data_IF_123896951280
#
_entry.id   IF_123896951280
#
_cell.length_a   1.000
_cell.length_b   1.000
_cell.length_c   1.000
_cell.angle_alpha   90.00
_cell.angle_beta   90.00
_cell.angle_gamma   90.00
#
_symmetry.space_group_name_H-M   'P 1'
#
loop_
_entity.id
_entity.type
_entity.pdbx_description
1 polymer ?
#
# COMPACT_ATOMS: atom_id res chain seq x y z
N UNK A 1 -8.35 20.85 43.91
CA UNK A 1 -7.74 21.01 42.51
C UNK A 1 -6.34 20.55 42.69
N UNK A 2 -5.88 19.69 41.89
CA UNK A 2 -4.94 19.34 41.09
C UNK A 2 -5.15 18.53 39.94
N UNK A 3 -5.16 18.76 38.69
CA UNK A 3 -5.36 18.02 37.30
C UNK A 3 -3.77 18.00 37.04
N UNK A 4 -3.38 16.62 36.22
CA UNK A 4 -2.58 16.91 35.40
C UNK A 4 -2.50 15.31 34.98
N UNK A 5 -2.62 14.28 34.15
CA UNK A 5 -2.74 13.01 33.61
C UNK A 5 -1.33 13.76 32.37
N UNK A 6 -0.35 13.08 31.96
CA UNK A 6 0.14 13.73 30.70
C UNK A 6 -0.53 13.28 29.71
N UNK A 7 -0.44 14.50 28.57
CA UNK A 7 -1.22 14.43 27.21
C UNK A 7 -0.44 12.71 26.57
N UNK A 8 -1.26 12.02 26.15
CA UNK A 8 -0.46 11.05 24.97
C UNK A 8 0.21 11.32 23.87
N UNK A 9 1.18 12.00 23.66
CA UNK A 9 1.65 12.22 22.68
C UNK A 9 1.59 11.16 21.49
N UNK A 10 0.45 10.86 20.56
CA UNK A 10 0.48 10.13 19.98
C UNK A 10 1.37 10.71 18.84
N UNK A 11 2.18 10.71 18.22
CA UNK A 11 3.22 11.09 17.39
C UNK A 11 2.30 11.09 16.03
N UNK A 12 1.39 11.76 15.37
CA UNK A 12 1.23 11.81 14.50
C UNK A 12 1.85 11.40 12.90
N UNK A 13 1.95 10.39 12.41
CA UNK A 13 2.31 9.82 11.63
C UNK A 13 2.01 11.07 10.63
N UNK A 14 3.04 11.94 9.84
CA UNK A 14 2.74 13.26 8.69
C UNK A 14 1.47 12.47 7.79
N UNK A 15 0.62 13.28 7.91
CA UNK A 15 -0.28 12.88 6.64
C UNK A 15 0.04 13.58 5.35
N UNK A 16 0.51 12.53 4.85
CA UNK A 16 0.74 12.69 3.59
C UNK A 16 -0.33 13.03 2.59
N UNK A 17 -0.28 14.56 2.26
CA UNK A 17 -1.51 14.61 1.19
C UNK A 17 -1.07 14.69 0.03
N UNK A 18 -1.42 13.08 -0.70
CA UNK A 18 -0.80 13.19 -2.09
C UNK A 18 -1.06 14.17 -3.32
N UNK A 19 -0.94 14.71 -3.94
CA UNK A 19 -1.10 15.44 -5.09
C UNK A 19 -1.26 14.36 -6.16
N UNK A 20 -2.73 14.99 -6.69
CA UNK A 20 -2.99 14.38 -8.20
C UNK A 20 -1.79 13.42 -9.07
N UNK A 21 -0.96 14.31 -9.11
CA UNK A 21 -0.24 13.85 -10.07
C UNK A 21 1.08 12.12 -9.71
N UNK A 22 0.68 12.33 -8.16
CA UNK A 22 1.34 11.15 -7.44
C UNK A 22 -0.01 9.92 -7.15
N UNK A 23 -1.06 10.61 -6.91
CA UNK A 23 -2.46 9.67 -6.71
C UNK A 23 -2.61 9.13 -8.58
N UNK A 24 -2.55 9.64 -9.42
CA UNK A 24 -1.95 8.76 -11.10
C UNK A 24 -1.04 8.13 -10.97
N UNK A 25 0.03 8.39 -10.39
CA UNK A 25 1.23 7.26 -10.82
C UNK A 25 0.99 6.17 -9.71
N UNK A 26 0.26 5.87 -8.92
CA UNK A 26 0.00 5.25 -7.85
C UNK A 26 -1.19 4.69 -8.37
N UNK A 27 -2.18 5.07 -9.11
CA UNK A 27 -2.89 4.10 -9.45
C UNK A 27 -3.10 3.38 -10.86
N UNK A 28 -1.98 4.08 -11.37
CA UNK A 28 -0.92 3.36 -12.61
C UNK A 28 -0.55 2.04 -11.89
N UNK A 29 0.32 2.20 -11.13
CA UNK A 29 1.34 1.32 -10.29
C UNK A 29 0.41 0.28 -9.70
N UNK A 30 -0.69 0.44 -9.27
CA UNK A 30 -1.42 -0.11 -8.21
C UNK A 30 -2.60 -1.40 -9.67
N UNK A 31 -2.79 -0.44 -10.87
CA UNK A 31 -3.34 -1.43 -11.93
C UNK A 31 -2.30 -2.91 -12.01
N UNK A 32 -1.26 -2.71 -12.30
CA UNK A 32 0.41 -3.57 -12.46
C UNK A 32 0.33 -4.35 -10.98
N UNK A 33 0.48 -3.87 -10.43
CA UNK A 33 0.62 -4.78 -8.65
C UNK A 33 -0.54 -5.94 -8.79
N UNK A 34 -1.67 -4.97 -8.96
CA UNK A 34 -2.94 -6.16 -8.67
C UNK A 34 -3.03 -7.26 -9.60
N UNK A 35 -2.43 -7.18 -11.29
CA UNK A 35 -2.53 -7.81 -12.23
C UNK A 35 -0.77 -8.87 -11.79
N UNK A 36 -0.15 -8.40 -11.35
CA UNK A 36 1.13 -9.68 -11.10
C UNK A 36 0.98 -10.27 -9.68
N UNK A 37 0.06 -9.70 -8.80
CA UNK A 37 -0.33 -10.25 -7.66
C UNK A 37 -1.46 -11.27 -7.73
N UNK A 38 -2.25 -11.57 -8.85
CA UNK A 38 -3.22 -12.60 -9.13
C UNK A 38 -2.82 -13.98 -9.13
N UNK A 39 -1.55 -14.00 -10.06
CA UNK A 39 -0.82 -15.33 -9.88
C UNK A 39 -0.63 -16.00 -8.03
N UNK A 40 -0.16 -15.38 -7.60
CA UNK A 40 0.58 -15.34 -5.83
C UNK A 40 -0.99 -15.70 -5.00
N UNK A 41 -2.05 -15.03 -5.53
CA UNK A 41 -3.26 -15.37 -4.57
C UNK A 41 -3.56 -16.81 -5.16
N UNK A 42 -3.87 -17.14 -6.21
CA UNK A 42 -3.95 -18.53 -6.53
C UNK A 42 -2.71 -19.54 -6.12
N UNK A 43 -1.38 -19.62 -6.41
CA UNK A 43 -0.88 -20.33 -5.49
C UNK A 43 -1.19 -20.61 -3.87
N UNK A 44 -1.28 -19.34 -3.22
CA UNK A 44 -1.25 -18.84 -1.95
C UNK A 44 -2.77 -19.79 -1.34
N UNK A 45 -3.80 -19.80 -2.10
CA UNK A 45 -4.83 -20.64 -2.18
C UNK A 45 -4.32 -22.32 -2.35
N UNK A 46 -4.29 -22.62 -2.94
CA UNK A 46 -3.14 -23.90 -3.59
C UNK A 46 -2.11 -24.69 -2.24
N UNK A 47 -1.65 -23.51 -1.91
CA UNK A 47 -0.50 -24.18 -1.16
C UNK A 47 -0.84 -24.76 0.14
N UNK A 48 -0.26 -26.56 0.30
CA UNK A 48 -1.08 -27.03 1.15
C UNK A 48 -0.67 -26.80 2.55
N UNK A 49 1.13 -26.71 2.94
CA UNK A 49 1.42 -25.98 3.85
C UNK A 49 1.98 -24.74 4.17
N UNK A 50 1.86 -23.99 5.66
CA UNK A 50 2.41 -23.05 6.04
C UNK A 50 3.71 -22.71 5.18
N UNK A 51 4.66 -23.28 5.18
CA UNK A 51 5.87 -23.36 4.49
C UNK A 51 5.62 -22.45 3.24
N UNK A 52 4.82 -23.16 2.76
CA UNK A 52 4.64 -23.03 0.94
C UNK A 52 4.01 -21.85 0.55
N UNK A 53 3.20 -21.54 1.90
CA UNK A 53 2.16 -20.11 1.88
C UNK A 53 3.50 -18.81 2.16
N UNK A 54 4.22 -18.76 3.14
CA UNK A 54 5.41 -18.14 3.22
C UNK A 54 6.14 -17.79 2.41
N UNK A 55 6.57 -18.86 1.63
CA UNK A 55 7.64 -18.92 0.52
C UNK A 55 7.19 -17.96 -0.60
N UNK A 56 5.19 -18.26 -0.67
CA UNK A 56 4.92 -17.75 -2.09
C UNK A 56 4.55 -16.23 -1.59
N UNK A 57 4.18 -15.86 0.28
CA UNK A 57 4.40 -14.38 0.53
C UNK A 57 5.62 -13.74 0.10
N UNK A 58 6.44 -14.34 0.15
CA UNK A 58 8.17 -13.64 0.08
C UNK A 58 8.29 -13.54 -1.12
N UNK A 59 8.43 -14.40 -2.30
CA UNK A 59 7.95 -14.08 -3.86
C UNK A 59 7.56 -12.97 -4.00
N UNK A 60 6.22 -12.71 -3.67
CA UNK A 60 5.17 -11.80 -3.97
C UNK A 60 5.50 -10.69 -3.32
N UNK A 61 5.91 -10.12 -2.24
CA UNK A 61 6.43 -9.16 -1.87
C UNK A 61 7.53 -8.62 -2.58
N UNK A 62 8.73 -9.32 -2.85
CA UNK A 62 10.24 -9.19 -3.25
C UNK A 62 9.32 -8.76 -4.94
N UNK A 63 8.34 -9.23 -5.72
CA UNK A 63 7.71 -9.37 -7.20
C UNK A 63 7.51 -7.93 -7.03
N UNK A 64 6.55 -7.04 -5.94
CA UNK A 64 5.28 -6.27 -5.81
C UNK A 64 7.16 -4.89 -5.74
N UNK A 65 7.46 -5.04 -4.69
CA UNK A 65 8.64 -4.05 -4.49
C UNK A 65 9.38 -3.97 -5.97
N UNK A 66 9.71 -4.63 -6.47
CA UNK A 66 10.52 -4.46 -7.90
C UNK A 66 9.56 -4.09 -9.14
N UNK A 67 8.37 -4.49 -9.22
CA UNK A 67 6.98 -3.45 -9.64
C UNK A 67 7.08 -1.79 -9.19
N UNK A 68 6.75 -1.42 -8.53
CA UNK A 68 7.03 -0.37 -7.70
C UNK A 68 8.39 0.66 -7.98
N UNK A 69 9.22 -0.03 -7.80
CA UNK A 69 10.33 0.50 -8.40
C UNK A 69 10.70 0.72 -9.87
N UNK A 70 10.45 -0.19 -10.53
CA UNK A 70 10.45 -0.35 -12.03
C UNK A 70 9.45 0.66 -12.33
N UNK A 71 8.27 1.31 -11.85
CA UNK A 71 7.50 2.20 -12.28
C UNK A 71 8.06 3.87 -11.77
N UNK A 72 9.32 4.18 -11.41
CA UNK A 72 9.88 4.98 -10.93
C UNK A 72 8.91 5.52 -9.58
N UNK A 73 8.63 5.33 -9.49
CA UNK A 73 7.89 5.48 -7.40
C UNK A 73 9.06 4.45 -6.26
N UNK A 74 9.01 5.09 -5.52
CA UNK A 74 9.84 4.65 -4.31
C UNK A 74 9.12 3.81 -3.50
N UNK A 75 9.09 2.61 -2.64
CA UNK A 75 7.99 1.98 -1.80
C UNK A 75 7.86 2.87 -0.59
N UNK A 76 9.09 4.00 0.04
CA UNK A 76 8.14 4.29 0.52
C UNK A 76 7.24 5.84 0.04
N UNK A 77 7.37 5.94 -0.24
CA UNK A 77 6.16 7.31 -1.32
C UNK A 77 4.37 6.29 -1.82
N UNK A 78 4.90 4.53 -2.52
CA UNK A 78 3.96 4.13 -2.56
C UNK A 78 3.06 3.61 -1.28
N UNK A 79 3.84 3.36 0.10
CA UNK A 79 3.06 2.73 0.92
C UNK A 79 2.39 4.18 1.83
N UNK A 80 3.19 5.29 1.65
CA UNK A 80 2.63 6.74 2.03
C UNK A 80 1.40 7.08 1.26
N UNK A 81 1.50 6.68 0.48
CA UNK A 81 0.00 6.94 -0.92
C UNK A 81 -0.89 6.12 -0.14
N UNK A 82 -0.21 4.65 -0.14
CA UNK A 82 -1.65 3.83 0.30
C UNK A 82 -1.84 3.97 1.56
N UNK A 83 -1.22 4.65 2.57
CA UNK A 83 -1.47 4.79 3.89
C UNK A 83 -2.64 6.31 4.12
N UNK A 84 -2.42 6.91 3.00
CA UNK A 84 -3.43 8.14 2.91
C UNK A 84 -4.70 8.01 2.19
N UNK A 85 -4.59 6.68 1.56
CA UNK A 85 -5.75 6.66 0.68
C UNK A 85 -6.79 5.57 2.14
N UNK A 86 -6.07 5.03 2.91
CA UNK A 86 -6.55 4.53 3.76
C UNK A 86 -7.61 5.26 5.12
N UNK A 87 -6.61 6.21 5.43
CA UNK A 87 -7.34 7.03 6.20
C UNK A 87 -8.03 8.33 5.92
N UNK A 88 -7.84 8.29 4.21
CA UNK A 88 -8.81 9.14 3.28
C UNK A 88 -9.69 9.04 2.43
N UNK A 89 -11.04 8.69 2.88
CA UNK A 89 -12.45 8.36 2.11
C UNK A 89 -12.28 8.89 0.66
N UNK A 90 -12.19 10.42 0.82
CA UNK A 90 -11.99 11.11 -0.20
C UNK A 90 -10.66 10.68 -1.58
N UNK A 91 -9.68 10.56 -0.87
CA UNK A 91 -8.57 10.14 -1.43
C UNK A 91 -8.65 8.82 -1.90
N UNK A 92 -9.88 7.66 -1.68
CA UNK A 92 -9.98 6.47 -2.13
C UNK A 92 -10.70 6.80 -3.21
N UNK A 93 -12.09 7.74 -3.22
CA UNK A 93 -12.34 7.89 -4.45
C UNK A 93 -12.05 8.65 -5.61
N UNK A 94 -11.19 9.38 -5.26
CA UNK A 94 -10.48 10.38 -6.47
C UNK A 94 -9.52 8.93 -7.32
N UNK A 95 -8.60 7.87 -6.25
CA UNK A 95 -8.16 6.87 -6.91
C UNK A 95 -8.63 5.78 -7.51
N UNK A 96 -10.05 5.74 -6.99
CA UNK A 96 -11.21 4.77 -7.83
C UNK A 96 -11.59 5.22 -9.01
N UNK A 97 -11.40 6.65 -9.14
CA UNK A 97 -11.36 7.33 -10.12
C UNK A 97 -10.67 7.35 -11.73
N UNK A 98 -9.44 6.99 -10.87
CA UNK A 98 -8.11 6.96 -11.91
C UNK A 98 -7.96 5.53 -12.39
N UNK A 99 -8.28 4.74 -11.47
CA UNK A 99 -8.28 3.20 -12.02
C UNK A 99 -9.20 2.67 -12.96
N UNK A 100 -10.46 3.81 -12.80
CA UNK A 100 -11.11 2.88 -13.88
C UNK A 100 -10.56 2.98 -15.63
#
# INVERSE_FOLDING_TARGET
>A
MAQGSPAATGTAIPVVQPSDAQLQRYADIYKVVVKEAEPYQSRFAAAKTDEERQAIVIEADQRLVDVVKGKGMELDEYNGISLAIQQDPALRTRVEGMVK
#
